data_IF_449423120652
#
_entry.id   IF_449423120652
#
_cell.length_a   1.000
_cell.length_b   1.000
_cell.length_c   1.000
_cell.angle_alpha   90.00
_cell.angle_beta   90.00
_cell.angle_gamma   90.00
#
_symmetry.space_group_name_H-M   'P 1'
#
loop_
_entity.id
_entity.type
_entity.pdbx_description
1 polymer ?
#
# COMPACT_ATOMS: atom_id res chain seq x y z
N UNK A 1 12.92 22.54 -2.51
CA UNK A 1 12.64 22.14 -1.70
C UNK A 1 13.34 22.01 0.34
N UNK A 2 13.08 22.71 0.83
CA UNK A 2 13.74 22.47 2.38
C UNK A 2 13.56 21.06 2.62
N UNK A 3 15.21 20.74 2.98
CA UNK A 3 14.83 19.32 3.24
C UNK A 3 14.58 19.52 5.29
N UNK A 4 13.91 18.70 5.90
CA UNK A 4 13.81 18.99 7.41
C UNK A 4 14.34 17.67 7.53
N UNK A 5 15.71 17.45 8.75
CA UNK A 5 16.32 16.22 9.16
C UNK A 5 16.23 16.24 10.63
N UNK A 6 15.49 15.21 11.77
CA UNK A 6 14.96 15.03 12.81
C UNK A 6 15.36 13.31 13.47
N UNK A 7 15.82 13.61 14.61
CA UNK A 7 16.37 12.32 15.13
C UNK A 7 16.48 10.80 14.92
N UNK A 8 16.81 10.90 13.42
CA UNK A 8 17.43 9.23 13.36
C UNK A 8 18.09 9.93 12.03
N UNK A 9 18.79 11.24 11.77
CA UNK A 9 19.62 11.77 10.85
C UNK A 9 18.77 11.90 9.53
N UNK A 10 17.26 10.63 9.07
CA UNK A 10 16.63 10.64 8.10
C UNK A 10 15.97 12.01 7.94
N UNK A 11 15.95 12.21 6.56
CA UNK A 11 15.18 13.60 6.12
C UNK A 11 13.49 12.83 6.07
N UNK A 12 12.90 14.13 6.53
CA UNK A 12 11.52 13.97 6.99
C UNK A 12 10.82 14.10 6.04
N UNK A 13 9.38 13.75 5.36
CA UNK A 13 8.74 13.66 4.78
C UNK A 13 7.09 14.74 4.72
N UNK A 14 7.30 15.42 3.72
CA UNK A 14 6.00 16.20 3.98
C UNK A 14 5.00 15.50 3.50
N UNK A 15 3.89 15.35 4.29
CA UNK A 15 2.65 14.69 4.00
C UNK A 15 1.12 15.62 3.84
N UNK A 16 -0.13 14.72 3.31
CA UNK A 16 -1.08 15.37 3.36
C UNK A 16 -2.06 14.73 4.21
N UNK A 17 -3.05 15.12 5.35
CA UNK A 17 -3.75 14.06 6.08
C UNK A 17 -4.81 13.69 5.55
N UNK A 18 -5.26 12.64 5.67
CA UNK A 18 -6.47 12.19 4.57
C UNK A 18 -7.96 11.59 6.16
N UNK A 19 -7.29 11.52 7.24
CA UNK A 19 -8.42 11.67 8.70
C UNK A 19 -9.30 12.61 8.49
N UNK A 20 -10.59 12.21 8.33
CA UNK A 20 -11.75 12.94 8.90
C UNK A 20 -11.57 14.33 9.23
N UNK A 21 -10.98 14.36 10.56
CA UNK A 21 -10.82 15.61 11.18
C UNK A 21 -9.63 16.45 10.66
N UNK A 22 -8.95 16.35 10.09
CA UNK A 22 -7.47 16.89 9.89
C UNK A 22 -7.57 16.32 7.96
N UNK A 23 -8.71 16.50 7.17
CA UNK A 23 -8.68 16.41 6.23
C UNK A 23 -7.83 17.34 5.11
N UNK A 24 -6.57 17.33 4.56
CA UNK A 24 -6.21 18.51 3.88
C UNK A 24 -4.46 18.96 4.51
N UNK A 25 -5.33 18.80 5.95
CA UNK A 25 -3.67 19.46 6.71
C UNK A 25 -2.58 18.98 6.07
N UNK A 26 -1.53 19.77 5.83
CA UNK A 26 -0.24 19.29 5.93
C UNK A 26 0.99 18.80 7.11
N UNK A 27 1.37 17.68 7.43
CA UNK A 27 2.45 17.05 8.58
C UNK A 27 3.75 16.73 7.90
N UNK A 28 4.51 16.90 8.91
CA UNK A 28 5.93 16.07 9.01
C UNK A 28 6.31 15.31 9.71
N UNK A 29 6.63 14.06 8.91
CA UNK A 29 6.63 12.43 9.30
C UNK A 29 8.22 11.83 9.41
N UNK A 30 8.79 11.25 9.67
CA UNK A 30 9.77 10.34 9.70
C UNK A 30 9.76 9.49 8.50
N UNK A 31 10.79 9.38 7.88
CA UNK A 31 10.94 8.48 6.34
C UNK A 31 10.63 6.79 6.80
N UNK A 32 11.28 7.07 8.06
CA UNK A 32 11.09 5.27 8.48
C UNK A 32 9.88 5.10 9.29
N UNK A 33 9.20 5.75 9.35
CA UNK A 33 7.56 5.38 10.40
C UNK A 33 7.23 4.34 10.41
N UNK A 34 7.25 3.55 9.54
CA UNK A 34 7.12 2.12 8.81
C UNK A 34 7.48 0.60 9.35
N UNK A 35 9.09 1.20 9.71
CA UNK A 35 9.81 0.11 10.14
C UNK A 35 10.14 -0.05 11.71
N UNK A 36 10.81 -0.84 12.23
CA UNK A 36 11.02 -1.35 13.41
C UNK A 36 11.83 -0.19 13.72
N UNK A 37 12.88 0.65 13.21
CA UNK A 37 13.64 1.82 13.90
C UNK A 37 13.40 3.23 13.33
N UNK A 38 12.61 3.99 13.99
CA UNK A 38 12.11 5.20 13.63
C UNK A 38 12.10 5.87 14.80
N UNK A 39 12.31 7.10 14.64
CA UNK A 39 12.48 7.69 15.45
C UNK A 39 11.05 9.14 16.16
N UNK A 40 10.32 8.43 15.82
CA UNK A 40 8.43 8.54 15.85
C UNK A 40 8.22 10.28 15.49
N UNK A 41 9.23 11.23 14.60
CA UNK A 41 8.74 12.29 14.50
C UNK A 41 7.54 12.20 14.09
N UNK A 42 6.94 13.37 14.19
CA UNK A 42 5.74 14.11 13.66
C UNK A 42 5.47 15.63 14.32
N UNK A 43 4.84 16.44 13.00
CA UNK A 43 4.79 17.78 13.13
C UNK A 43 3.96 18.39 12.28
N UNK A 44 2.96 19.04 13.10
CA UNK A 44 1.66 19.64 11.99
C UNK A 44 2.87 20.88 11.15
N UNK A 45 2.55 21.15 9.91
CA UNK A 45 3.06 22.29 9.57
C UNK A 45 2.00 23.18 9.52
N UNK A 46 2.69 24.69 10.20
CA UNK A 46 1.44 26.18 10.23
C UNK A 46 0.98 26.40 9.24
N UNK A 47 -0.33 27.29 8.95
CA UNK A 47 -0.77 27.70 7.69
C UNK A 47 -0.13 28.65 6.83
N UNK A 48 1.20 29.52 7.46
CA UNK A 48 1.75 30.61 7.73
C UNK A 48 3.09 29.89 6.70
N UNK A 49 3.71 28.82 6.67
CA UNK A 49 4.01 27.93 5.63
C UNK A 49 3.71 26.90 4.78
N UNK A 50 2.28 27.24 4.71
CA UNK A 50 1.77 26.20 3.67
C UNK A 50 1.60 26.81 1.91
N UNK A 51 2.15 27.79 2.35
CA UNK A 51 1.98 28.62 0.62
C UNK A 51 3.69 28.26 -0.20
N UNK A 52 4.00 27.13 0.55
CA UNK A 52 4.89 26.86 -0.34
C UNK A 52 5.51 25.56 -1.57
N UNK A 53 4.43 25.41 -1.95
CA UNK A 53 4.01 24.74 -3.35
C UNK A 53 2.55 23.90 -3.61
N UNK A 54 2.02 24.47 -4.20
CA UNK A 54 1.27 23.71 -5.30
C UNK A 54 -0.64 24.25 -5.34
N UNK A 55 -0.39 24.66 -6.37
CA UNK A 55 -1.67 25.71 -6.82
C UNK A 55 -2.35 24.28 -7.74
N UNK A 56 -3.17 23.33 -6.91
CA UNK A 56 -4.34 22.50 -7.59
C UNK A 56 -5.12 23.16 -7.86
N UNK A 57 -5.35 23.89 -9.15
CA UNK A 57 -6.06 24.72 -9.81
C UNK A 57 -7.14 23.79 -9.64
N UNK A 58 -8.19 23.99 -8.78
CA UNK A 58 -9.89 23.79 -9.08
C UNK A 58 -10.59 24.88 -9.75
N UNK A 59 -9.99 24.69 -11.12
CA UNK A 59 -10.58 25.63 -11.55
C UNK A 59 -12.69 26.18 -12.49
N UNK A 60 -13.39 26.02 -11.26
CA UNK A 60 -14.33 26.87 -11.57
C UNK A 60 -14.25 28.26 -12.47
N UNK A 61 -14.82 28.15 -13.77
CA UNK A 61 -15.17 29.65 -14.36
C UNK A 61 -14.82 30.23 -14.60
N UNK A 62 -14.24 31.15 -14.49
CA UNK A 62 -14.81 32.82 -15.39
C UNK A 62 -13.32 33.38 -15.87
N UNK A 63 -12.91 33.08 -17.10
CA UNK A 63 -12.72 34.98 -17.72
C UNK A 63 -10.93 35.37 -17.42
N UNK A 64 -10.30 35.30 -18.62
CA UNK A 64 -9.18 36.04 -19.24
C UNK A 64 -7.47 35.94 -19.04
N UNK A 65 -7.02 36.46 -19.93
CA UNK A 65 -5.67 36.75 -20.27
C UNK A 65 -4.55 35.82 -20.45
N UNK A 66 -4.20 35.76 -21.53
CA UNK A 66 -2.80 34.92 -22.02
C UNK A 66 -1.22 36.00 -21.34
N UNK A 67 -0.35 35.24 -20.99
CA UNK A 67 0.43 35.47 -21.14
C UNK A 67 1.72 34.47 -21.40
N UNK A 68 2.96 34.33 -22.39
CA UNK A 68 3.40 33.23 -22.66
C UNK A 68 4.99 33.22 -21.86
N UNK A 69 5.43 32.08 -22.18
CA UNK A 69 7.00 31.55 -21.34
C UNK A 69 7.69 30.78 -20.89
N UNK A 70 7.82 29.65 -21.51
CA UNK A 70 8.92 28.97 -21.43
C UNK A 70 9.08 28.09 -20.09
N UNK A 71 7.97 26.79 -20.15
CA UNK A 71 8.61 25.87 -18.92
C UNK A 71 8.10 24.68 -19.11
N UNK A 72 7.79 24.24 -20.78
CA UNK A 72 6.90 22.96 -21.23
C UNK A 72 7.64 21.69 -20.84
N UNK A 73 8.79 21.12 -20.60
CA UNK A 73 9.74 20.76 -21.26
C UNK A 73 9.59 19.48 -19.67
N UNK A 74 10.04 20.27 -18.57
CA UNK A 74 10.26 19.44 -17.35
C UNK A 74 9.04 19.24 -16.45
N UNK A 75 7.37 19.43 -16.30
CA UNK A 75 6.50 19.20 -16.41
C UNK A 75 6.07 18.06 -17.21
N UNK A 76 6.28 17.85 -18.63
CA UNK A 76 5.84 16.58 -19.20
C UNK A 76 7.05 15.55 -18.58
N UNK A 77 7.79 16.03 -18.17
CA UNK A 77 9.08 14.32 -17.96
C UNK A 77 8.78 14.22 -16.15
N UNK A 78 8.10 15.09 -15.81
CA UNK A 78 7.68 14.75 -14.41
C UNK A 78 6.62 13.50 -14.19
N UNK A 79 5.30 14.59 -15.53
CA UNK A 79 4.31 13.68 -15.29
C UNK A 79 4.14 12.34 -16.55
N UNK A 80 5.22 11.80 -16.87
CA UNK A 80 5.64 10.29 -17.74
C UNK A 80 6.54 9.88 -16.41
N UNK A 81 7.40 10.43 -16.06
CA UNK A 81 7.85 9.41 -14.53
C UNK A 81 7.13 9.26 -13.70
N UNK A 82 5.70 9.70 -13.09
CA UNK A 82 4.75 9.20 -12.65
C UNK A 82 3.71 8.23 -13.16
N UNK A 83 3.34 8.60 -14.32
CA UNK A 83 2.38 7.48 -14.40
C UNK A 83 3.27 5.87 -14.80
N UNK A 84 4.89 6.01 -15.41
CA UNK A 84 5.41 5.09 -15.06
C UNK A 84 5.88 4.55 -14.01
N UNK A 85 5.64 5.59 -12.59
CA UNK A 85 5.80 5.21 -11.24
C UNK A 85 4.22 3.93 -10.99
N UNK A 86 3.55 4.74 -11.47
CA UNK A 86 2.06 4.06 -11.25
C UNK A 86 1.79 2.89 -11.80
N UNK A 87 2.31 2.74 -12.97
CA UNK A 87 2.27 1.81 -13.81
C UNK A 87 2.91 0.34 -13.75
N UNK A 88 3.97 0.66 -12.85
CA UNK A 88 5.27 0.04 -11.71
C UNK A 88 4.44 -0.76 -10.72
N UNK A 89 3.69 0.19 -9.83
CA UNK A 89 3.11 0.09 -9.12
C UNK A 89 1.69 -0.65 -8.87
N UNK A 90 0.95 -0.36 -10.02
CA UNK A 90 -0.36 -1.04 -10.39
C UNK A 90 0.00 -2.69 -10.38
N UNK A 91 0.87 -2.94 -11.38
CA UNK A 91 1.53 -4.04 -11.95
C UNK A 91 2.13 -4.99 -10.66
N UNK A 92 2.81 -4.70 -9.89
CA UNK A 92 3.24 -4.87 -8.52
C UNK A 92 2.11 -5.55 -7.86
N UNK A 93 0.80 -4.67 -7.53
CA UNK A 93 -0.24 -4.67 -7.03
C UNK A 93 -1.00 -6.24 -7.47
N UNK A 94 -1.17 -6.04 -8.53
CA UNK A 94 -1.79 -7.22 -9.16
C UNK A 94 -0.88 -8.57 -9.10
N UNK A 95 -0.15 -8.30 -9.31
CA UNK A 95 0.95 -9.77 -8.80
C UNK A 95 1.07 -10.42 -7.29
N UNK A 96 1.03 -8.99 -6.54
CA UNK A 96 0.52 -9.66 -5.08
C UNK A 96 -0.54 -9.89 -4.84
N UNK A 97 -1.59 -9.67 -5.67
CA UNK A 97 -2.52 -10.00 -5.04
C UNK A 97 -3.11 -11.80 -5.72
N UNK A 98 -2.27 -12.01 -7.31
CA UNK A 98 -2.30 -13.49 -7.45
C UNK A 98 -1.37 -14.01 -6.83
N UNK A 99 -0.24 -13.73 -6.12
CA UNK A 99 0.32 -14.42 -5.35
C UNK A 99 -0.34 -14.80 -4.06
N UNK A 100 -1.13 -13.85 -3.41
CA UNK A 100 -2.01 -14.31 -2.17
C UNK A 100 -3.14 -15.00 -2.44
N UNK A 101 -3.93 -14.95 -3.99
CA UNK A 101 -4.78 -15.73 -4.56
C UNK A 101 -4.00 -17.32 -4.37
N UNK A 102 -2.81 -17.70 -5.02
CA UNK A 102 -2.18 -18.81 -4.74
C UNK A 102 -1.85 -19.26 -3.26
N UNK A 103 -1.56 -19.06 -2.83
CA UNK A 103 -1.53 -19.51 -1.13
C UNK A 103 -2.99 -19.58 -0.49
N UNK A 104 -3.78 -18.78 -0.71
CA UNK A 104 -4.57 -19.33 -0.40
C UNK A 104 -5.33 -20.31 -0.82
N UNK A 105 -5.26 -20.76 -2.61
CA UNK A 105 -5.65 -22.02 -3.06
C UNK A 105 -4.87 -23.13 -2.94
N UNK A 106 -3.58 -22.88 -2.62
CA UNK A 106 -3.10 -24.14 -2.15
C UNK A 106 -3.06 -24.31 -0.68
N UNK A 107 -3.15 -23.22 0.29
CA UNK A 107 -3.91 -23.58 1.30
C UNK A 107 -5.09 -24.29 1.71
N UNK A 108 -6.17 -24.26 0.74
CA UNK A 108 -7.49 -24.81 0.60
C UNK A 108 -7.38 -26.08 0.00
N UNK A 109 -6.57 -26.81 -1.21
CA UNK A 109 -6.45 -28.02 -1.64
C UNK A 109 -5.61 -28.69 -0.50
N UNK A 110 -4.69 -28.26 0.05
CA UNK A 110 -4.15 -29.20 1.46
C UNK A 110 -5.08 -29.32 2.44
N UNK A 111 -5.70 -28.92 3.02
CA UNK A 111 -6.93 -28.96 3.81
C UNK A 111 -8.09 -29.89 3.25
N UNK A 112 -8.03 -29.43 2.00
CA UNK A 112 -9.16 -30.76 1.24
C UNK A 112 -8.41 -32.40 1.60
N UNK A 113 -6.78 -31.96 0.75
CA UNK A 113 -6.51 -33.93 0.93
C UNK A 113 -5.75 -33.96 2.92
N UNK A 114 -5.77 -33.27 3.67
CA UNK A 114 -5.48 -34.03 5.11
C UNK A 114 -7.31 -34.44 5.41
N UNK A 115 -8.40 -33.45 5.15
CA UNK A 115 -9.64 -33.89 5.37
C UNK A 115 -9.83 -35.93 4.79
N UNK A 116 -9.88 -35.61 3.57
CA UNK A 116 -9.65 -36.62 2.67
C UNK A 116 -8.63 -38.10 3.22
N UNK A 117 -7.32 -37.82 3.98
CA UNK A 117 -6.28 -38.72 4.38
C UNK A 117 -7.65 -39.48 5.66
N UNK A 118 -7.59 -37.97 6.58
CA UNK A 118 -8.39 -38.46 7.73
C UNK A 118 -9.61 -39.07 7.57
N UNK A 119 -10.79 -38.96 6.74
CA UNK A 119 -11.57 -40.08 6.34
C UNK A 119 -11.23 -41.12 6.03
N UNK A 120 -10.57 -41.41 5.34
CA UNK A 120 -9.57 -42.23 4.88
C UNK A 120 -9.28 -43.55 5.80
N UNK A 121 -8.40 -43.01 6.28
CA UNK A 121 -8.08 -43.40 7.74
C UNK A 121 -9.30 -44.06 8.79
N UNK A 122 -10.32 -43.26 9.03
CA UNK A 122 -11.24 -43.79 9.65
C UNK A 122 -12.29 -44.82 9.34
N UNK A 123 -12.41 -44.52 8.04
CA UNK A 123 -12.82 -45.65 7.30
C UNK A 123 -12.00 -47.51 7.27
N UNK A 124 -10.47 -47.12 7.26
CA UNK A 124 -9.94 -48.48 7.07
C UNK A 124 -9.73 -49.00 8.40
N UNK A 125 -9.84 -47.99 9.61
CA UNK A 125 -9.63 -48.66 11.06
C UNK A 125 -11.36 -49.07 11.26
N UNK A 126 -12.33 -49.11 10.97
CA UNK A 126 -13.76 -49.38 10.72
C UNK A 126 -13.94 -51.12 9.69
N UNK A 127 -13.21 -50.81 8.57
CA UNK A 127 -12.97 -52.23 7.67
C UNK A 127 -12.20 -53.37 8.43
N UNK A 128 -11.19 -52.78 9.09
CA UNK A 128 -10.58 -53.72 10.36
C UNK A 128 -11.25 -54.72 11.41
N UNK A 129 -12.05 -53.53 11.66
CA UNK A 129 -12.97 -53.91 13.10
C UNK A 129 -13.73 -54.62 12.81
N UNK A 130 -14.79 -54.26 11.98
CA UNK A 130 -15.42 -54.96 11.41
C UNK A 130 -15.11 -56.59 10.90
N UNK A 131 -13.62 -56.55 10.39
CA UNK A 131 -13.44 -57.78 9.76
C UNK A 131 -12.45 -58.66 10.50
N UNK A 132 -11.98 -57.83 11.58
CA UNK A 132 -11.82 -59.07 13.15
C UNK A 132 -13.15 -59.41 13.84
N UNK A 133 -13.78 -58.61 14.03
CA UNK A 133 -14.88 -59.13 14.66
C UNK A 133 -16.29 -59.98 13.96
N UNK A 134 -16.08 -60.17 12.64
CA UNK A 134 -16.53 -61.21 12.00
C UNK A 134 -15.73 -62.48 11.84
N UNK A 135 -14.81 -62.44 11.55
CA UNK A 135 -13.84 -63.66 11.72
C UNK A 135 -13.34 -64.16 13.48
N UNK A 136 -14.08 -63.76 14.20
CA UNK A 136 -13.99 -64.12 16.01
C UNK A 136 -15.09 -64.83 16.27
#
# INVERSE_FOLDING_TARGET
MSSKVYGCGERLLLLKASTVKNKGRLFWRCRNWATNSHCNYFEWVDDEESDFQGKEKESEASGGKRVDGGKKGEEDEVSLKMEKIMLDLMKKNEKLKMKLQQEKKIGTFLFFLFVISWVSTIVMVFMLLFKVNCNA
#
